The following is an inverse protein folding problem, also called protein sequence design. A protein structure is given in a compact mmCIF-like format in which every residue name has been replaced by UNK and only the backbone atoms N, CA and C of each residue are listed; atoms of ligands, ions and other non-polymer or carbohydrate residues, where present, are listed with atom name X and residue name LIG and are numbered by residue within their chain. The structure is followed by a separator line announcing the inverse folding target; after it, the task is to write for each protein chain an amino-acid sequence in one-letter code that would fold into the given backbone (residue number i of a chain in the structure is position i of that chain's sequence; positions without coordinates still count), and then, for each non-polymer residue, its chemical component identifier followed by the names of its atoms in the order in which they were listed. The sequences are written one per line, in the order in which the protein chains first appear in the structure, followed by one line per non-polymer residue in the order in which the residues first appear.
data_IF_397315961871
#
_entry.id   IF_397315961871
#
_cell.length_a   1.000
_cell.length_b   1.000
_cell.length_c   1.000
_cell.angle_alpha   90.00
_cell.angle_beta   90.00
_cell.angle_gamma   90.00
#
_symmetry.space_group_name_H-M   'P 1'
#
loop_
_entity.id
_entity.type
_entity.pdbx_description
1 polymer ?
#
# COMPACT_ATOMS: atom_id res chain seq x y z
N UNK A 1 -31.86 24.47 14.17
CA UNK A 1 -30.61 23.42 15.23
C UNK A 1 -29.37 23.98 14.82
N UNK A 2 -28.32 24.54 15.92
CA UNK A 2 -27.51 24.73 15.99
C UNK A 2 -26.77 23.64 17.65
N UNK A 3 -26.12 22.63 16.87
CA UNK A 3 -25.53 21.42 17.58
C UNK A 3 -25.04 20.25 16.40
N UNK A 4 -23.26 20.89 16.68
CA UNK A 4 -22.45 19.88 16.47
C UNK A 4 -21.53 20.71 15.73
N UNK A 5 -20.30 21.43 16.48
CA UNK A 5 -19.34 20.70 17.19
C UNK A 5 -18.26 22.08 18.02
N UNK A 6 -18.57 22.04 19.52
CA UNK A 6 -17.65 22.93 20.05
C UNK A 6 -16.56 21.75 20.57
N UNK A 7 -15.83 21.54 19.97
CA UNK A 7 -14.32 20.46 20.01
C UNK A 7 -13.08 21.62 20.47
N UNK A 8 -12.92 22.27 20.93
CA UNK A 8 -11.99 22.67 21.79
C UNK A 8 -10.76 23.77 21.22
N UNK A 9 -11.28 24.75 21.18
CA UNK A 9 -10.22 25.83 20.65
C UNK A 9 -9.25 26.01 21.63
N UNK A 10 -8.37 25.21 21.79
CA UNK A 10 -6.98 25.23 22.95
C UNK A 10 -5.91 25.61 21.68
N UNK A 11 -5.44 26.72 21.67
CA UNK A 11 -4.39 27.23 20.65
C UNK A 11 -3.43 25.59 20.81
N UNK A 12 -2.94 25.65 19.90
CA UNK A 12 -1.73 24.69 19.90
C UNK A 12 -0.31 25.43 20.58
N UNK A 13 0.16 24.71 21.13
CA UNK A 13 1.56 25.10 21.54
C UNK A 13 2.62 25.25 20.45
N UNK A 14 3.74 25.84 20.18
CA UNK A 14 4.15 26.24 19.21
C UNK A 14 4.69 24.83 18.53
N UNK A 15 5.35 23.63 19.91
CA UNK A 15 5.54 22.12 19.38
C UNK A 15 4.34 21.38 18.71
N UNK A 16 3.23 21.70 18.95
CA UNK A 16 1.91 20.56 18.61
C UNK A 16 1.54 21.20 17.27
N UNK A 17 2.16 22.59 17.04
CA UNK A 17 1.33 22.86 15.61
C UNK A 17 2.39 22.52 14.47
N UNK A 18 4.27 22.47 15.25
CA UNK A 18 5.24 21.90 14.13
C UNK A 18 5.08 20.70 13.83
N UNK A 19 4.60 19.67 14.63
CA UNK A 19 4.09 18.87 15.25
C UNK A 19 2.68 17.95 13.67
N UNK A 20 2.16 18.98 14.11
CA UNK A 20 0.84 18.66 13.10
C UNK A 20 0.96 19.15 11.97
N UNK A 21 2.32 20.23 11.65
CA UNK A 21 2.31 20.40 9.94
C UNK A 21 3.66 19.26 9.42
N UNK A 22 4.21 18.90 10.31
CA UNK A 22 5.30 17.93 10.37
C UNK A 22 5.01 16.48 9.46
N UNK A 23 3.45 16.07 10.41
CA UNK A 23 2.92 14.74 10.36
C UNK A 23 2.29 15.09 8.94
N UNK A 24 1.85 15.96 8.74
CA UNK A 24 0.75 16.51 7.41
C UNK A 24 1.74 15.95 6.30
N UNK A 25 3.49 16.86 6.40
CA UNK A 25 4.41 16.29 5.04
C UNK A 25 4.96 14.95 4.68
N UNK A 26 5.10 14.51 6.12
CA UNK A 26 5.24 13.14 6.20
C UNK A 26 4.16 12.20 5.60
N UNK A 27 3.19 12.41 5.94
CA UNK A 27 2.10 11.76 5.04
C UNK A 27 2.05 11.89 3.56
N UNK A 28 1.95 13.07 3.14
CA UNK A 28 2.08 13.73 1.77
C UNK A 28 3.20 12.91 0.69
N UNK A 29 4.24 13.55 1.12
CA UNK A 29 5.23 13.57 0.15
C UNK A 29 6.86 12.61 0.96
N UNK A 30 7.42 11.85 0.08
CA UNK A 30 7.31 12.15 -1.62
C UNK A 30 6.27 11.09 -2.32
N UNK A 31 5.52 10.28 -0.96
CA UNK A 31 4.14 9.16 -1.72
C UNK A 31 3.36 9.53 -0.92
N UNK A 32 2.04 9.81 -0.95
CA UNK A 32 1.40 9.68 0.06
C UNK A 32 1.06 8.51 0.60
N UNK A 33 0.50 8.47 1.55
CA UNK A 33 -0.21 7.07 2.89
C UNK A 33 1.68 6.84 3.17
N UNK A 34 1.21 5.30 3.83
CA UNK A 34 2.17 4.45 4.72
C UNK A 34 2.63 3.08 4.39
N UNK A 35 1.54 2.67 3.04
CA UNK A 35 1.99 1.25 3.02
C UNK A 35 2.40 1.47 1.85
N UNK A 36 2.76 0.30 0.94
CA UNK A 36 2.85 -0.08 -0.76
C UNK A 36 2.91 -1.85 -0.56
N UNK A 37 2.91 -2.04 -1.84
CA UNK A 37 2.82 -2.98 -2.32
C UNK A 37 3.78 -3.45 -3.54
N UNK A 38 5.13 -4.02 -3.78
CA UNK A 38 5.65 -4.09 -4.66
C UNK A 38 6.26 -5.46 -5.16
N UNK A 39 6.26 -5.78 -6.42
CA UNK A 39 6.46 -6.88 -7.36
C UNK A 39 8.00 -7.39 -6.37
N UNK A 40 8.19 -8.38 -6.12
CA UNK A 40 9.13 -9.39 -5.62
C UNK A 40 9.79 -10.11 -7.23
N UNK A 41 9.45 -9.74 -8.19
CA UNK A 41 10.39 -10.26 -9.38
C UNK A 41 10.04 -8.96 -10.68
N UNK A 42 11.10 -9.28 -11.18
CA UNK A 42 11.13 -8.03 -12.33
C UNK A 42 10.00 -7.90 -13.34
N UNK A 43 9.97 -7.24 -13.68
CA UNK A 43 8.52 -6.67 -14.65
C UNK A 43 8.80 -5.63 -15.99
N UNK A 44 10.25 -5.84 -16.43
CA UNK A 44 10.75 -4.82 -17.28
C UNK A 44 10.35 -5.24 -18.31
N UNK A 45 10.21 -6.35 -19.25
CA UNK A 45 9.77 -6.63 -20.21
C UNK A 45 8.95 -7.61 -20.72
N UNK A 46 8.60 -7.95 -22.26
CA UNK A 46 7.77 -8.58 -22.41
C UNK A 46 7.79 -10.57 -21.86
N UNK A 47 9.09 -10.58 -21.20
CA UNK A 47 9.18 -11.90 -21.28
C UNK A 47 8.42 -12.25 -19.97
N UNK A 48 9.62 -11.15 -18.86
CA UNK A 48 8.87 -11.23 -17.23
C UNK A 48 7.31 -10.79 -17.38
N UNK A 49 6.36 -10.44 -18.26
CA UNK A 49 5.20 -10.17 -18.24
C UNK A 49 4.62 -11.45 -18.35
N UNK A 50 5.18 -12.35 -19.62
CA UNK A 50 4.34 -13.22 -19.92
C UNK A 50 4.64 -14.42 -18.81
N UNK A 51 5.84 -14.78 -17.63
CA UNK A 51 5.97 -15.24 -17.11
C UNK A 51 5.24 -14.92 -15.67
N UNK A 52 4.73 -13.96 -15.66
CA UNK A 52 4.05 -13.08 -14.33
C UNK A 52 2.28 -13.37 -14.10
N UNK A 53 2.24 -13.12 -15.40
CA UNK A 53 0.39 -13.41 -16.22
C UNK A 53 0.56 -14.31 -16.70
N UNK A 54 -0.58 -14.29 -17.95
CA UNK A 54 -0.83 -15.26 -19.28
C UNK A 54 0.56 -15.45 -19.83
N UNK A 55 0.71 -16.45 -20.39
CA UNK A 55 -0.16 -17.98 -20.32
C UNK A 55 1.00 -18.41 -18.93
N UNK A 56 2.14 -17.85 -18.74
CA UNK A 56 3.01 -18.29 -17.71
C UNK A 56 2.30 -18.27 -16.47
N UNK A 57 1.47 -17.74 -16.15
CA UNK A 57 0.79 -18.04 -14.55
C UNK A 57 -0.18 -19.36 -14.57
N UNK A 58 -0.22 -19.98 -16.20
CA UNK A 58 -1.42 -21.29 -15.82
C UNK A 58 -0.81 -22.40 -15.20
N UNK A 59 0.92 -22.65 -15.24
CA UNK A 59 1.44 -23.71 -14.70
C UNK A 59 1.72 -23.79 -13.50
N UNK A 60 1.62 -22.61 -12.30
CA UNK A 60 1.44 -22.67 -11.06
C UNK A 60 0.42 -23.43 -10.56
N UNK A 61 -0.73 -22.74 -11.54
CA UNK A 61 -2.27 -22.78 -11.39
C UNK A 61 -2.83 -24.00 -11.34
N UNK A 62 -2.53 -24.76 -12.30
CA UNK A 62 -2.23 -26.50 -12.72
C UNK A 62 -1.57 -27.17 -11.38
N UNK A 63 -0.54 -26.54 -11.02
CA UNK A 63 0.40 -27.38 -10.09
C UNK A 63 -0.50 -27.42 -8.78
N UNK A 64 -1.13 -26.20 -8.26
CA UNK A 64 -1.97 -26.12 -7.09
C UNK A 64 -3.76 -26.67 -7.50
N UNK A 65 -4.01 -26.79 -8.43
CA UNK A 65 -4.97 -27.31 -9.02
C UNK A 65 -4.71 -29.19 -8.44
N UNK A 66 -3.84 -29.86 -8.77
CA UNK A 66 -3.36 -31.32 -8.71
C UNK A 66 -3.19 -31.58 -7.42
N UNK A 67 -2.18 -30.38 -6.84
CA UNK A 67 -1.94 -30.64 -5.34
C UNK A 67 -2.16 -29.28 -4.07
N UNK A 68 -3.43 -29.22 -3.60
CA UNK A 68 -3.66 -28.17 -2.49
C UNK A 68 -2.39 -27.06 -2.22
N UNK A 69 -1.52 -28.13 -1.83
CA UNK A 69 -0.30 -28.02 -1.03
C UNK A 69 0.88 -27.13 -1.13
N UNK A 70 1.07 -26.83 -2.64
CA UNK A 70 1.69 -26.27 -3.40
C UNK A 70 1.40 -24.48 -3.33
N UNK A 71 -0.17 -24.37 -2.98
CA UNK A 71 0.13 -22.63 -2.59
C UNK A 71 1.12 -21.56 -1.94
N UNK A 72 1.62 -22.75 -0.73
CA UNK A 72 2.20 -22.37 0.59
C UNK A 72 3.84 -22.46 -0.07
N UNK A 73 4.23 -23.25 -1.20
CA UNK A 73 5.90 -23.37 -1.48
C UNK A 73 6.64 -21.90 -2.40
#
# INVERSE_FOLDING_TARGET
EQGMSEQNNKALSPAEAALRDAAREYHRSPTRGKIAVTPTKALSNQRDLSLAYSPGVAYPCLDIEADPQKAAD
#
